data_IF_040502774516
#
_entry.id   IF_040502774516
#
_cell.length_a   1.000
_cell.length_b   1.000
_cell.length_c   1.000
_cell.angle_alpha   90.00
_cell.angle_beta   90.00
_cell.angle_gamma   90.00
#
_symmetry.space_group_name_H-M   'P 1'
#
loop_
_entity.id
_entity.type
_entity.pdbx_description
1 polymer ?
#
# COMPACT_ATOMS: atom_id res chain seq x y z
N UNK A 1 16.34 -20.22 -10.90
CA UNK A 1 16.03 -20.85 -9.91
C UNK A 1 15.43 -19.87 -8.66
N UNK A 2 14.62 -20.48 -7.91
CA UNK A 2 13.07 -19.71 -7.51
C UNK A 2 13.35 -19.65 -6.39
N UNK A 3 15.13 -19.47 -5.99
CA UNK A 3 15.04 -19.37 -4.37
C UNK A 3 14.84 -17.46 -4.16
N UNK A 4 14.56 -16.73 -4.71
CA UNK A 4 14.83 -15.44 -4.57
C UNK A 4 13.14 -15.48 -4.60
N UNK A 5 12.48 -15.80 -4.60
CA UNK A 5 11.03 -15.66 -4.39
C UNK A 5 10.74 -16.01 -3.65
N UNK A 6 11.33 -16.72 -2.68
CA UNK A 6 11.39 -17.50 -1.04
C UNK A 6 11.65 -16.21 -0.33
N UNK A 7 12.32 -15.38 -0.75
CA UNK A 7 13.13 -14.19 -0.10
C UNK A 7 12.63 -12.80 0.17
N UNK A 8 11.20 -13.00 -0.97
CA UNK A 8 10.31 -11.44 -1.27
C UNK A 8 9.14 -11.43 -0.19
N UNK A 9 9.46 -11.17 1.17
CA UNK A 9 8.64 -11.36 1.78
C UNK A 9 8.95 -9.73 2.35
N UNK A 10 7.09 -9.29 2.25
CA UNK A 10 7.34 -7.58 2.98
C UNK A 10 7.66 -7.38 4.37
N UNK A 11 8.75 -6.30 4.47
CA UNK A 11 8.71 -5.62 5.88
C UNK A 11 7.34 -5.92 6.92
N UNK A 12 8.00 -6.33 7.94
CA UNK A 12 6.21 -6.73 8.91
C UNK A 12 5.78 -5.45 9.77
N UNK A 13 4.88 -4.61 9.36
CA UNK A 13 4.52 -3.67 10.90
C UNK A 13 3.48 -4.02 11.77
N UNK A 14 4.20 -3.75 12.65
CA UNK A 14 3.20 -4.56 14.14
C UNK A 14 2.85 -3.35 14.59
N UNK A 15 2.85 -1.91 14.32
CA UNK A 15 2.02 -0.37 14.84
C UNK A 15 3.44 -0.14 15.29
N UNK A 16 4.77 -0.19 15.78
CA UNK A 16 5.50 0.43 15.82
C UNK A 16 6.58 0.59 14.83
N UNK A 17 7.58 1.88 15.11
CA UNK A 17 8.55 2.16 14.25
C UNK A 17 7.44 2.30 12.79
N UNK A 18 6.64 3.05 12.91
CA UNK A 18 6.09 3.56 11.48
C UNK A 18 6.66 4.03 10.51
N UNK A 19 7.37 5.15 10.66
CA UNK A 19 8.93 5.65 9.46
C UNK A 19 9.81 4.76 8.88
N UNK A 20 10.15 4.03 9.93
CA UNK A 20 11.25 2.92 9.40
C UNK A 20 10.52 1.59 9.05
N UNK A 21 9.28 1.26 9.05
CA UNK A 21 8.36 0.52 7.87
C UNK A 21 8.28 0.98 6.70
N UNK A 22 7.79 2.36 6.51
CA UNK A 22 7.40 2.70 5.58
C UNK A 22 8.29 2.96 4.56
N UNK A 23 9.35 3.02 5.11
CA UNK A 23 10.47 3.48 3.96
C UNK A 23 11.15 1.86 3.61
N UNK A 24 11.14 1.26 4.16
CA UNK A 24 11.51 -0.47 3.71
C UNK A 24 10.06 -0.65 3.06
N UNK A 25 8.90 -0.33 3.19
CA UNK A 25 7.96 -1.01 2.44
C UNK A 25 7.89 -0.37 1.03
N UNK A 26 7.74 0.93 1.08
CA UNK A 26 8.40 1.82 -0.21
C UNK A 26 8.44 0.38 -1.32
N UNK A 27 10.25 1.00 -0.15
CA UNK A 27 11.50 -0.19 -1.34
C UNK A 27 10.57 -1.43 -1.50
N UNK A 28 10.54 -2.12 -0.74
CA UNK A 28 9.86 -3.41 -1.26
C UNK A 28 8.49 -3.45 -2.27
N UNK A 29 7.79 -2.64 -2.32
CA UNK A 29 6.96 -2.56 -3.32
C UNK A 29 7.64 -2.09 -4.72
N UNK A 30 8.37 -0.76 -4.33
CA UNK A 30 9.14 -0.84 -5.82
C UNK A 30 10.34 -1.99 -6.87
N UNK A 31 10.23 -2.61 -5.61
CA UNK A 31 10.70 -3.82 -5.80
C UNK A 31 9.99 -5.09 -6.91
N UNK A 32 8.82 -4.89 -6.39
CA UNK A 32 7.90 -5.58 -7.16
C UNK A 32 7.89 -4.99 -8.65
N UNK A 33 7.30 -4.10 -8.92
CA UNK A 33 7.32 -3.37 -10.24
C UNK A 33 7.34 -1.88 -9.88
N UNK A 34 7.99 -1.07 -10.19
CA UNK A 34 8.30 0.30 -10.05
C UNK A 34 6.77 1.02 -10.27
N UNK A 35 6.04 0.49 -11.40
CA UNK A 35 3.87 1.03 -11.12
C UNK A 35 3.30 0.75 -10.11
N UNK A 36 3.94 -0.79 -9.21
CA UNK A 36 3.39 -0.72 -8.26
C UNK A 36 2.77 0.32 -7.02
N UNK A 37 3.96 0.78 -7.23
CA UNK A 37 4.81 2.25 -6.04
C UNK A 37 3.94 3.33 -6.46
N UNK A 38 3.95 3.40 -8.02
CA UNK A 38 3.09 4.59 -8.53
C UNK A 38 1.84 5.27 -8.43
N UNK A 39 1.18 3.10 -8.25
CA UNK A 39 -0.48 3.28 -7.44
C UNK A 39 -0.47 3.34 -6.42
N UNK A 40 0.26 3.67 -5.22
CA UNK A 40 0.64 4.03 -4.11
C UNK A 40 0.19 5.64 -3.59
N UNK A 41 1.40 5.95 -4.25
CA UNK A 41 2.04 7.01 -4.26
C UNK A 41 0.11 8.37 -5.01
N UNK A 42 0.18 8.10 -5.97
CA UNK A 42 -0.70 8.37 -7.18
C UNK A 42 -1.76 7.72 -6.87
N UNK A 43 -3.19 8.02 -6.92
CA UNK A 43 -4.31 7.43 -6.20
C UNK A 43 -4.93 6.81 -7.90
N UNK A 44 -5.14 5.17 -7.58
CA UNK A 44 -5.59 4.64 -8.83
C UNK A 44 -7.63 4.87 -8.79
N UNK A 45 -7.55 5.04 -10.27
CA UNK A 45 -9.36 5.19 -9.80
C UNK A 45 -9.74 4.17 -10.36
N UNK A 46 -10.73 3.10 -9.24
CA UNK A 46 -11.16 2.33 -9.57
C UNK A 46 -12.73 2.24 -10.75
N UNK A 47 -12.18 1.90 -11.57
CA UNK A 47 -13.49 1.53 -12.30
C UNK A 47 -14.86 0.92 -11.93
N UNK A 48 -16.05 1.70 -12.40
CA UNK A 48 -17.91 1.21 -12.29
C UNK A 48 -17.82 0.31 -13.30
N UNK A 49 -17.02 0.16 -14.43
CA UNK A 49 -17.66 -0.76 -15.63
C UNK A 49 -17.04 -2.10 -15.48
N UNK A 50 -17.98 -2.85 -16.22
CA UNK A 50 -17.74 -4.31 -16.26
C UNK A 50 -16.02 -4.57 -16.71
N UNK A 51 -15.43 -5.63 -15.85
CA UNK A 51 -14.56 -5.97 -16.57
C UNK A 51 -14.10 -6.08 -17.73
N UNK A 52 -14.86 -6.88 -18.41
CA UNK A 52 -15.01 -7.03 -19.94
C UNK A 52 -14.63 -6.02 -20.58
N UNK A 53 -15.68 -4.95 -20.24
CA UNK A 53 -15.12 -3.74 -21.12
C UNK A 53 -14.29 -2.76 -21.08
N UNK A 54 -13.38 -3.91 -19.76
CA UNK A 54 -11.83 -2.61 -20.03
C UNK A 54 -10.94 -3.10 -20.42
N UNK A 55 -9.62 -1.30 -21.36
CA UNK A 55 -9.22 -1.91 -21.67
C UNK A 55 -7.49 -2.56 -21.61
N UNK A 56 -6.89 -2.75 -22.04
CA UNK A 56 -5.64 -3.82 -21.68
C UNK A 56 -4.76 -3.00 -20.89
N UNK A 57 -5.02 -1.51 -20.72
CA UNK A 57 -4.28 -0.63 -20.36
C UNK A 57 -4.77 -0.60 -18.65
N UNK A 58 -6.16 -0.72 -18.74
CA UNK A 58 -7.36 -0.47 -17.76
C UNK A 58 -6.86 -1.52 -16.33
N UNK A 59 -6.86 -2.66 -16.96
CA UNK A 59 -6.47 -3.86 -16.66
C UNK A 59 -5.22 -4.44 -15.87
N UNK A 60 -3.88 -3.48 -16.79
CA UNK A 60 -3.22 -3.40 -16.03
C UNK A 60 -2.73 -2.84 -14.70
N UNK A 61 -3.30 -1.28 -15.09
CA UNK A 61 -3.73 -0.89 -14.05
C UNK A 61 -4.40 -1.49 -12.65
N UNK A 62 -5.29 -2.07 -12.76
CA UNK A 62 -6.06 -2.75 -11.82
C UNK A 62 -5.07 -3.63 -11.01
N UNK A 63 -4.48 -4.43 -12.38
CA UNK A 63 -3.47 -5.53 -11.78
C UNK A 63 -2.02 -4.84 -10.88
N UNK A 64 -1.95 -4.06 -11.27
CA UNK A 64 -0.99 -3.17 -10.52
C UNK A 64 -1.73 -2.82 -8.90
N UNK A 65 -2.56 -2.24 -9.03
CA UNK A 65 -3.15 -1.74 -7.62
C UNK A 65 -3.92 -3.01 -6.89
N UNK A 66 -3.90 -4.17 -7.21
CA UNK A 66 -4.30 -5.50 -6.56
C UNK A 66 -2.67 -6.01 -5.84
N UNK A 67 -1.90 -5.45 -6.89
CA UNK A 67 -0.46 -6.76 -5.78
C UNK A 67 -0.07 -5.48 -4.96
N UNK A 68 0.16 -4.34 -4.98
CA UNK A 68 -0.12 -2.99 -3.75
C UNK A 68 -0.53 -3.56 -2.55
N UNK A 69 -2.06 -3.97 -3.05
CA UNK A 69 -3.25 -4.06 -1.53
C UNK A 69 -2.58 -5.35 -0.89
N UNK A 70 -2.47 -6.42 -1.72
CA UNK A 70 -1.92 -7.51 -1.43
C UNK A 70 -0.43 -7.78 -0.78
N UNK A 71 0.48 -7.03 -1.23
CA UNK A 71 1.55 -6.81 -0.24
C UNK A 71 1.36 -6.16 0.89
N UNK A 72 0.66 -4.90 1.06
CA UNK A 72 0.42 -4.15 2.06
C UNK A 72 -0.54 -4.68 3.07
N UNK A 73 -1.23 -5.35 2.83
CA UNK A 73 -2.19 -6.42 3.69
C UNK A 73 -1.06 -7.66 4.49
N UNK A 74 -0.46 -8.34 3.35
CA UNK A 74 0.50 -9.42 3.94
C UNK A 74 1.51 -8.27 4.89
N UNK A 75 1.54 -7.29 4.34
CA UNK A 75 2.90 -6.58 5.65
C UNK A 75 2.56 -6.26 7.37
N UNK A 76 1.36 -6.46 7.48
CA UNK A 76 0.92 -5.50 8.47
C UNK A 76 0.50 -6.48 9.61
N UNK A 77 0.44 -6.36 10.95
CA UNK A 77 -0.45 -7.03 11.74
C UNK A 77 -1.79 -7.21 11.67
N UNK A 78 -2.72 -8.26 12.59
CA UNK A 78 -3.78 -8.39 12.67
C UNK A 78 -4.59 -7.20 13.04
N UNK A 79 -4.12 -6.14 13.90
CA UNK A 79 -4.54 -4.91 13.94
C UNK A 79 -4.60 -3.74 13.14
N UNK A 80 -3.85 -3.52 12.58
CA UNK A 80 -3.18 -2.47 11.63
C UNK A 80 -4.33 -3.25 10.40
N UNK A 81 -4.04 -4.58 10.26
CA UNK A 81 -4.81 -4.66 8.63
C UNK A 81 -6.15 -4.36 9.32
N UNK A 82 -7.28 -4.60 10.22
CA UNK A 82 -8.98 -4.04 10.32
C UNK A 82 -8.56 -2.70 9.72
N UNK A 83 -7.90 -1.72 10.21
CA UNK A 83 -7.64 -0.04 9.48
C UNK A 83 -8.22 -0.31 8.07
N UNK A 84 -7.40 -1.17 7.41
CA UNK A 84 -7.19 -1.30 5.85
C UNK A 84 -8.57 -2.30 4.99
N UNK A 85 -9.01 -2.76 6.00
CA UNK A 85 -9.45 -4.30 5.53
C UNK A 85 -10.86 -4.07 4.34
N UNK A 86 -11.46 -2.58 4.58
CA UNK A 86 -12.88 -2.75 3.91
C UNK A 86 -12.12 -1.44 2.31
N UNK A 87 -10.94 -0.97 2.29
CA UNK A 87 -10.13 -0.48 1.27
C UNK A 87 -9.68 -1.76 0.04
N UNK A 88 -10.20 -1.11 -1.45
CA UNK A 88 -9.78 -1.71 -1.84
C UNK A 88 -8.47 -0.89 -3.19
N UNK A 89 -8.34 0.54 -2.54
CA UNK A 89 -7.36 0.84 -3.35
C UNK A 89 -5.94 1.01 -2.61
N UNK A 90 -5.06 1.28 -3.13
CA UNK A 90 -3.79 0.94 -2.19
C UNK A 90 -3.26 2.23 -1.74
N UNK A 91 -3.68 3.64 -2.56
CA UNK A 91 -3.09 4.36 -2.21
C UNK A 91 -3.94 5.14 -0.91
N UNK A 92 -5.53 4.46 -0.85
CA UNK A 92 -5.99 4.49 0.10
C UNK A 92 -5.52 4.09 1.63
N UNK A 93 -5.43 2.85 1.40
CA UNK A 93 -4.91 2.15 2.31
C UNK A 93 -3.82 2.45 3.08
N UNK A 94 -2.55 3.15 2.34
CA UNK A 94 -1.36 3.45 2.47
C UNK A 94 -1.32 4.74 3.59
N UNK A 95 -2.59 5.69 3.18
CA UNK A 95 -2.86 7.23 3.71
C UNK A 95 -3.26 6.82 4.76
N UNK A 96 -4.42 6.00 5.22
CA UNK A 96 -4.82 5.09 6.47
C UNK A 96 -4.02 4.96 7.37
N UNK A 97 -3.15 4.43 7.35
CA UNK A 97 -1.77 3.89 7.95
C UNK A 97 -1.06 5.04 8.25
N UNK A 98 -0.63 6.09 7.44
CA UNK A 98 0.10 7.27 7.69
C UNK A 98 -0.61 7.88 8.46
N UNK A 99 -1.63 8.53 8.36
CA UNK A 99 -2.62 8.68 9.12
C UNK A 99 -2.80 8.72 10.44
N UNK A 100 -2.87 7.49 10.69
CA UNK A 100 -3.04 6.59 11.81
C UNK A 100 -1.42 7.04 12.87
N UNK A 101 -0.75 6.59 12.25
CA UNK A 101 1.08 6.77 12.95
C UNK A 101 1.37 7.74 12.50
N UNK A 102 1.43 8.87 11.83
CA UNK A 102 2.50 9.98 11.48
C UNK A 102 0.76 11.31 11.77
N UNK A 103 0.00 11.09 11.78
CA UNK A 103 -1.17 12.32 12.04
C UNK A 103 -1.01 12.90 10.84
N UNK A 104 -1.37 13.89 10.91
CA UNK A 104 -1.80 15.42 9.40
C UNK A 104 -0.50 16.21 10.43
N UNK A 105 -0.43 16.68 9.30
CA UNK A 105 0.81 18.14 9.34
C UNK A 105 0.40 18.86 10.60
N UNK A 106 -0.71 19.59 10.56
CA UNK A 106 -1.29 19.95 11.68
C UNK A 106 -1.43 19.87 12.48
N UNK A 107 -1.90 18.62 13.03
CA UNK A 107 -1.93 17.65 14.29
C UNK A 107 -0.73 17.69 14.97
N UNK A 108 0.81 17.81 14.11
CA UNK A 108 1.72 17.35 14.52
C UNK A 108 2.53 18.75 15.19
N UNK A 109 1.99 20.01 14.22
CA UNK A 109 2.31 21.00 14.74
C UNK A 109 1.83 21.59 15.93
N UNK A 110 0.64 21.14 16.17
CA UNK A 110 -0.25 21.44 17.50
C UNK A 110 0.33 20.69 18.72
N UNK A 111 0.66 19.40 18.50
CA UNK A 111 1.27 18.80 19.87
C UNK A 111 2.72 19.26 19.96
N UNK A 112 3.26 19.90 19.23
CA UNK A 112 4.38 20.59 19.81
C UNK A 112 4.30 21.89 20.11
N UNK A 113 3.23 22.19 20.16
CA UNK A 113 2.98 23.83 20.76
C UNK A 113 2.40 23.72 21.97
#
# INVERSE_FOLDING_TARGET
MEHGHSLVIPPHFDGNNYTYWKVRMKAFLKSIDERVWIFVEYRWEKLTTPVSEWQTSQKKAASFNSKAMNAICNAVSMEEFKRISNVEVAHTAWNILQTMHEGTKIVKINKLQ
#
